data_IF_304631624944
#
_entry.id   IF_304631624944
#
_cell.length_a   1.000
_cell.length_b   1.000
_cell.length_c   1.000
_cell.angle_alpha   90.00
_cell.angle_beta   90.00
_cell.angle_gamma   90.00
#
_symmetry.space_group_name_H-M   'P 1'
#
loop_
_entity.id
_entity.type
_entity.pdbx_description
1 polymer ?
#
# COMPACT_ATOMS: atom_id res chain seq x y z
N UNK A 1 -4.28 -1.46 -40.72
CA UNK A 1 -2.85 -1.13 -41.33
C UNK A 1 -2.16 -2.01 -40.75
N UNK A 2 -1.54 -2.70 -41.18
CA UNK A 2 -0.71 -4.14 -40.46
C UNK A 2 0.18 -3.82 -39.83
N UNK A 3 0.93 -3.43 -38.59
CA UNK A 3 2.16 -3.31 -37.81
C UNK A 3 2.13 -4.03 -36.27
N UNK A 4 2.81 -4.97 -36.49
CA UNK A 4 3.05 -5.77 -35.28
C UNK A 4 3.77 -6.69 -35.80
N UNK A 5 5.33 -6.09 -36.74
CA UNK A 5 6.27 -6.56 -36.77
C UNK A 5 6.43 -6.30 -35.67
N UNK A 6 7.04 -7.48 -34.01
CA UNK A 6 7.74 -7.56 -32.97
C UNK A 6 9.35 -6.55 -33.51
N UNK A 7 9.44 -5.04 -33.00
CA UNK A 7 10.63 -4.48 -33.05
C UNK A 7 11.69 -5.61 -33.01
N UNK A 8 12.81 -6.00 -34.19
CA UNK A 8 13.98 -6.81 -33.92
C UNK A 8 14.95 -6.24 -32.28
N UNK A 9 15.51 -6.85 -31.79
CA UNK A 9 16.02 -7.11 -30.78
C UNK A 9 16.94 -6.63 -31.01
N UNK A 10 18.05 -5.47 -30.60
CA UNK A 10 19.11 -4.38 -31.15
C UNK A 10 20.59 -5.35 -29.97
N UNK A 11 21.31 -5.84 -30.60
CA UNK A 11 22.80 -6.14 -29.61
C UNK A 11 23.78 -5.52 -30.36
N UNK A 12 24.68 -4.37 -29.36
CA UNK A 12 25.86 -4.16 -29.20
C UNK A 12 26.67 -4.64 -28.94
N UNK A 13 27.36 -4.80 -30.18
CA UNK A 13 28.98 -5.84 -30.03
C UNK A 13 30.26 -4.96 -30.14
N UNK A 14 30.88 -5.01 -29.50
CA UNK A 14 32.34 -4.21 -28.84
C UNK A 14 33.43 -5.21 -28.30
N UNK A 15 34.50 -4.92 -29.43
CA UNK A 15 35.91 -5.60 -29.39
C UNK A 15 36.69 -5.11 -30.57
N UNK A 16 38.01 -5.11 -29.87
CA UNK A 16 39.07 -4.19 -30.94
C UNK A 16 39.42 -4.97 -32.09
N UNK A 17 39.52 -6.57 -31.75
CA UNK A 17 39.86 -7.17 -32.73
C UNK A 17 38.77 -7.55 -34.05
N UNK A 18 39.23 -6.85 -35.11
CA UNK A 18 38.15 -7.45 -36.62
C UNK A 18 37.29 -8.43 -36.47
N UNK A 19 37.74 -9.35 -36.52
CA UNK A 19 37.66 -11.16 -36.48
C UNK A 19 36.79 -11.52 -35.62
N UNK A 20 37.02 -11.20 -34.20
CA UNK A 20 36.11 -10.99 -32.80
C UNK A 20 35.13 -10.62 -33.26
N UNK A 21 34.92 -9.19 -33.63
CA UNK A 21 33.81 -8.44 -33.85
C UNK A 21 32.68 -9.26 -35.02
N UNK A 22 33.59 -9.27 -36.15
CA UNK A 22 32.68 -10.59 -36.99
C UNK A 22 32.36 -11.68 -36.85
N UNK A 23 33.14 -12.62 -36.23
CA UNK A 23 32.16 -13.57 -35.36
C UNK A 23 30.96 -13.88 -34.23
N UNK A 24 31.09 -13.09 -33.49
CA UNK A 24 30.04 -12.47 -33.08
C UNK A 24 28.62 -12.24 -33.42
N UNK A 25 29.07 -10.95 -34.35
CA UNK A 25 28.20 -10.03 -35.36
C UNK A 25 27.49 -11.33 -36.41
N UNK A 26 28.19 -12.37 -37.11
CA UNK A 26 27.33 -13.61 -37.86
C UNK A 26 26.33 -14.41 -36.93
N UNK A 27 27.06 -14.82 -35.56
CA UNK A 27 26.44 -15.86 -34.65
C UNK A 27 25.26 -14.53 -33.97
N UNK A 28 25.07 -13.78 -34.18
CA UNK A 28 23.84 -12.88 -33.94
C UNK A 28 22.89 -13.06 -34.80
N UNK A 29 23.50 -12.08 -35.70
CA UNK A 29 22.47 -11.90 -37.23
C UNK A 29 21.86 -13.13 -37.94
N UNK A 30 22.57 -13.96 -37.43
CA UNK A 30 21.95 -15.64 -38.05
C UNK A 30 20.71 -15.68 -36.91
N UNK A 31 20.86 -15.49 -35.70
CA UNK A 31 19.56 -15.96 -34.97
C UNK A 31 18.35 -14.88 -34.71
N UNK A 32 18.56 -13.98 -35.84
CA UNK A 32 17.69 -12.82 -35.97
C UNK A 32 17.79 -11.41 -35.30
N UNK A 33 19.06 -11.58 -34.90
CA UNK A 33 18.86 -9.93 -33.79
C UNK A 33 19.20 -9.00 -35.22
N UNK A 34 19.26 -7.94 -34.61
CA UNK A 34 20.10 -6.34 -35.43
C UNK A 34 21.09 -6.37 -34.68
N UNK A 35 22.19 -6.68 -34.97
CA UNK A 35 23.95 -5.60 -34.57
C UNK A 35 24.34 -4.73 -35.14
N UNK A 36 24.37 -4.02 -34.23
CA UNK A 36 25.55 -2.46 -34.04
C UNK A 36 26.90 -3.21 -33.40
N UNK A 37 28.02 -2.46 -34.11
CA UNK A 37 29.25 -2.69 -33.95
C UNK A 37 29.87 -1.16 -33.20
N UNK A 38 31.06 -2.01 -32.69
CA UNK A 38 32.08 -1.00 -31.74
C UNK A 38 32.83 -1.35 -32.31
N UNK A 39 34.20 -0.32 -32.21
CA UNK A 39 35.93 -1.18 -32.23
C UNK A 39 36.60 -0.45 -30.84
N UNK A 40 36.20 0.02 -30.14
CA UNK A 40 36.26 0.83 -29.09
C UNK A 40 35.31 0.79 -27.69
N UNK A 41 35.97 0.55 -26.77
CA UNK A 41 35.15 1.11 -25.48
C UNK A 41 34.54 2.50 -25.66
N UNK A 42 35.52 3.81 -26.15
CA UNK A 42 34.65 4.79 -26.23
C UNK A 42 33.61 4.91 -27.00
N UNK A 43 33.56 4.27 -28.57
CA UNK A 43 32.42 4.10 -29.63
C UNK A 43 31.42 3.81 -29.18
N UNK A 44 31.69 2.96 -28.32
CA UNK A 44 30.55 1.87 -27.60
C UNK A 44 29.95 2.89 -26.72
N UNK A 45 30.27 3.82 -25.91
CA UNK A 45 30.20 4.63 -25.13
C UNK A 45 29.20 5.43 -25.49
N UNK A 46 29.49 5.98 -26.70
CA UNK A 46 28.82 7.23 -28.11
C UNK A 46 27.28 6.31 -28.19
N UNK A 47 27.95 5.09 -28.53
CA UNK A 47 26.62 4.29 -29.03
C UNK A 47 25.44 4.22 -28.71
N UNK A 48 25.59 3.51 -27.15
CA UNK A 48 24.82 3.03 -26.46
C UNK A 48 23.81 4.47 -26.00
N UNK A 49 24.01 5.52 -25.98
CA UNK A 49 23.24 6.49 -25.89
C UNK A 49 22.10 6.83 -27.31
N UNK A 50 22.42 6.82 -28.71
CA UNK A 50 22.16 6.38 -29.63
C UNK A 50 21.34 5.95 -30.25
N UNK A 51 21.53 4.58 -30.26
CA UNK A 51 21.27 3.15 -30.60
C UNK A 51 20.10 2.88 -29.66
N UNK A 52 20.46 3.04 -28.21
CA UNK A 52 19.45 2.32 -26.63
C UNK A 52 19.10 0.59 -27.24
N UNK A 53 20.40 -0.09 -27.32
CA UNK A 53 20.62 -1.52 -26.99
C UNK A 53 19.60 -2.09 -26.12
N UNK A 54 19.07 -3.13 -26.64
CA UNK A 54 18.78 -4.44 -25.37
C UNK A 54 19.60 -4.87 -24.83
N UNK A 55 20.74 -4.92 -25.65
CA UNK A 55 22.11 -5.81 -24.58
C UNK A 55 23.23 -5.63 -25.51
N UNK A 56 24.05 -5.68 -24.53
CA UNK A 56 25.73 -5.11 -24.81
C UNK A 56 26.76 -6.54 -24.63
N UNK A 57 27.26 -6.75 -25.48
CA UNK A 57 28.28 -7.91 -25.75
C UNK A 57 29.59 -7.14 -25.66
N UNK A 58 30.56 -7.28 -24.96
CA UNK A 58 31.75 -6.19 -24.64
C UNK A 58 33.06 -7.38 -24.33
N UNK A 59 34.22 -7.08 -25.29
CA UNK A 59 35.16 -8.03 -24.75
C UNK A 59 36.08 -6.83 -23.70
N UNK A 60 36.96 -7.19 -22.79
CA UNK A 60 37.09 -6.61 -21.95
C UNK A 60 39.05 -6.13 -22.10
N UNK A 61 39.43 -6.96 -22.86
CA UNK A 61 40.25 -6.63 -23.37
C UNK A 61 40.99 -5.11 -24.88
N UNK A 62 40.41 -4.34 -23.98
CA UNK A 62 40.51 -3.56 -25.37
C UNK A 62 41.26 -2.23 -25.20
N UNK A 63 42.60 -1.09 -25.91
CA UNK A 63 43.23 -0.52 -25.79
C UNK A 63 42.37 0.59 -25.42
N UNK A 64 42.84 1.78 -24.45
CA UNK A 64 42.78 2.35 -24.13
C UNK A 64 41.58 2.65 -22.97
N UNK A 65 40.76 1.72 -22.89
CA UNK A 65 39.23 1.64 -22.04
C UNK A 65 39.09 0.03 -21.92
N UNK A 66 39.49 -0.79 -20.86
CA UNK A 66 38.96 -1.68 -20.48
C UNK A 66 37.34 -1.86 -20.17
N UNK A 67 36.69 -3.28 -20.65
CA UNK A 67 35.53 -3.67 -20.66
C UNK A 67 34.97 -3.56 -19.50
N UNK A 68 35.79 -3.43 -18.04
CA UNK A 68 35.35 -3.49 -16.66
C UNK A 68 34.91 -1.59 -16.71
N UNK A 69 35.88 -0.63 -17.35
CA UNK A 69 36.42 0.72 -17.67
C UNK A 69 34.56 1.34 -18.00
N UNK A 70 34.15 0.97 -19.12
CA UNK A 70 32.83 0.61 -20.33
C UNK A 70 31.96 0.50 -19.00
N UNK A 71 32.16 -0.71 -18.46
CA UNK A 71 30.44 -1.46 -17.14
C UNK A 71 30.32 0.10 -16.51
N UNK A 72 31.58 0.45 -15.62
CA UNK A 72 31.24 1.46 -14.85
C UNK A 72 31.20 2.81 -15.00
N UNK A 73 31.16 3.11 -16.19
CA UNK A 73 30.66 4.36 -17.58
C UNK A 73 29.41 3.75 -17.23
N UNK A 74 28.99 2.97 -18.28
CA UNK A 74 27.40 2.55 -18.04
C UNK A 74 26.59 2.97 -16.99
N UNK A 75 27.16 2.24 -15.59
CA UNK A 75 26.42 1.91 -14.42
C UNK A 75 26.48 3.36 -13.67
N UNK A 76 27.53 4.33 -13.91
CA UNK A 76 27.21 5.58 -13.62
C UNK A 76 25.96 6.50 -14.14
N UNK A 77 25.25 6.25 -15.38
CA UNK A 77 24.57 7.12 -16.02
C UNK A 77 23.23 6.33 -15.67
N UNK A 78 22.14 7.32 -15.09
CA UNK A 78 20.43 6.77 -15.22
C UNK A 78 20.29 6.12 -15.95
N UNK A 79 19.96 7.02 -17.32
CA UNK A 79 19.51 6.52 -18.73
C UNK A 79 20.29 4.92 -19.20
N UNK A 80 21.34 4.80 -18.72
CA UNK A 80 22.01 3.30 -19.22
C UNK A 80 21.93 2.45 -17.93
N UNK A 81 21.77 3.13 -17.09
CA UNK A 81 22.86 1.37 -15.65
C UNK A 81 22.08 0.57 -15.71
N UNK A 82 21.05 0.57 -16.61
CA UNK A 82 19.95 -0.78 -16.58
C UNK A 82 20.35 -1.89 -17.47
N UNK A 83 21.15 -1.36 -18.90
CA UNK A 83 21.50 -2.09 -20.04
C UNK A 83 22.59 -3.37 -19.48
N UNK A 84 21.48 -4.59 -19.69
CA UNK A 84 22.84 -5.88 -19.65
C UNK A 84 23.93 -5.53 -19.86
N UNK A 85 24.66 -5.82 -20.00
CA UNK A 85 26.62 -6.13 -20.63
C UNK A 85 26.73 -7.25 -20.12
N UNK A 86 26.58 -8.34 -20.78
CA UNK A 86 27.91 -9.27 -21.08
C UNK A 86 29.13 -9.38 -21.26
N UNK A 87 30.02 -9.77 -20.47
CA UNK A 87 31.74 -9.40 -20.62
C UNK A 87 31.98 -10.69 -21.43
N UNK A 88 33.07 -10.35 -22.42
CA UNK A 88 34.05 -11.16 -23.22
C UNK A 88 35.38 -11.31 -22.60
N UNK A 89 35.73 -12.15 -22.40
CA UNK A 89 36.96 -12.10 -22.31
C UNK A 89 38.20 -13.50 -22.63
N UNK A 90 39.24 -13.54 -22.88
CA UNK A 90 40.25 -14.37 -23.10
C UNK A 90 40.59 -15.06 -21.21
N UNK A 91 40.90 -14.61 -20.61
CA UNK A 91 41.23 -14.50 -19.06
C UNK A 91 39.59 -14.74 -18.07
N UNK A 92 39.41 -16.10 -18.30
CA UNK A 92 37.88 -16.24 -17.57
C UNK A 92 38.26 -17.25 -16.14
N UNK A 93 39.62 -16.62 -15.16
CA UNK A 93 39.59 -17.18 -14.16
C UNK A 93 38.74 -16.32 -12.67
N UNK A 94 38.73 -17.10 -11.55
CA UNK A 94 37.56 -16.85 -10.74
C UNK A 94 37.49 -15.05 -10.05
N UNK A 95 39.00 -14.73 -10.72
CA UNK A 95 38.98 -12.92 -10.10
C UNK A 95 38.86 -12.08 -11.02
N UNK A 96 38.41 -12.50 -12.43
CA UNK A 96 38.48 -11.86 -13.43
C UNK A 96 36.48 -11.76 -13.64
N UNK A 97 36.20 -13.04 -13.96
CA UNK A 97 34.60 -13.02 -13.50
C UNK A 97 34.29 -12.10 -12.22
N UNK A 98 34.61 -12.53 -11.09
CA UNK A 98 34.40 -11.35 -10.32
C UNK A 98 34.39 -9.88 -10.13
N UNK A 99 35.46 -9.36 -10.78
CA UNK A 99 35.56 -8.24 -11.00
C UNK A 99 34.79 -7.69 -12.09
N UNK A 100 34.67 -8.77 -12.85
CA UNK A 100 33.35 -8.27 -14.02
C UNK A 100 31.94 -8.07 -13.29
N UNK A 101 31.62 -9.07 -12.27
CA UNK A 101 30.02 -9.00 -11.56
C UNK A 101 29.97 -7.73 -10.89
N UNK A 102 31.51 -7.21 -10.22
CA UNK A 102 31.82 -6.03 -9.58
C UNK A 102 31.68 -4.91 -10.41
N UNK A 103 32.11 -4.54 -11.07
CA UNK A 103 31.71 -3.51 -12.09
C UNK A 103 30.46 -3.13 -12.80
N UNK A 104 29.30 -4.15 -12.74
CA UNK A 104 28.35 -4.18 -13.11
C UNK A 104 27.97 -5.00 -14.16
N UNK A 105 28.50 -6.01 -14.56
CA UNK A 105 28.29 -6.64 -16.03
C UNK A 105 27.19 -7.89 -15.31
N UNK A 106 26.32 -8.40 -16.12
CA UNK A 106 25.45 -8.96 -16.15
C UNK A 106 25.62 -10.35 -16.32
N UNK A 107 26.90 -10.66 -16.92
CA UNK A 107 26.90 -12.27 -17.24
C UNK A 107 28.85 -12.16 -17.53
N UNK A 108 28.82 -13.47 -18.02
CA UNK A 108 30.24 -13.53 -18.67
C UNK A 108 30.94 -14.65 -19.96
N UNK A 109 31.07 -14.41 -20.72
CA UNK A 109 32.13 -15.07 -21.41
C UNK A 109 33.64 -15.62 -21.62
N UNK A 110 33.76 -16.78 -21.76
CA UNK A 110 35.00 -17.23 -22.15
C UNK A 110 35.38 -17.82 -23.07
N UNK A 111 36.51 -16.92 -24.14
CA UNK A 111 37.08 -17.48 -25.15
C UNK A 111 38.02 -18.25 -24.77
N UNK A 112 38.13 -19.58 -26.13
CA UNK A 112 36.70 -19.27 -27.17
C UNK A 112 35.54 -20.31 -26.54
N UNK A 113 34.76 -19.51 -27.49
CA UNK A 113 33.07 -19.51 -27.18
C UNK A 113 32.48 -20.04 -28.32
N UNK A 114 31.73 -20.99 -27.78
CA UNK A 114 30.96 -20.94 -29.28
C UNK A 114 29.56 -20.41 -29.41
N UNK A 115 29.12 -20.30 -30.99
CA UNK A 115 28.06 -19.15 -31.43
C UNK A 115 26.82 -19.30 -30.81
N UNK A 116 26.30 -20.64 -30.32
CA UNK A 116 25.26 -21.02 -29.34
C UNK A 116 25.02 -20.83 -27.98
N UNK A 117 26.29 -20.64 -27.56
CA UNK A 117 26.19 -20.15 -26.35
C UNK A 117 26.38 -18.40 -26.10
N UNK A 118 27.35 -18.05 -26.76
CA UNK A 118 26.78 -16.42 -26.99
C UNK A 118 25.34 -15.71 -26.91
N UNK A 119 24.43 -16.68 -28.34
CA UNK A 119 23.59 -16.61 -28.40
C UNK A 119 22.07 -16.58 -27.22
N UNK A 120 22.32 -18.08 -26.74
CA UNK A 120 21.99 -18.36 -25.53
C UNK A 120 21.67 -17.28 -24.31
N UNK A 121 22.82 -16.73 -23.97
CA UNK A 121 22.93 -15.60 -23.12
C UNK A 121 22.55 -14.54 -23.68
N UNK A 122 22.68 -14.03 -24.50
CA UNK A 122 22.01 -12.96 -25.14
C UNK A 122 20.41 -12.66 -25.03
N UNK A 123 19.67 -14.30 -25.65
CA UNK A 123 18.41 -14.20 -25.50
C UNK A 123 17.84 -13.81 -24.03
N UNK A 124 18.41 -14.73 -23.45
CA UNK A 124 18.00 -14.52 -21.78
C UNK A 124 18.16 -13.22 -21.36
N UNK A 125 19.03 -12.32 -21.36
CA UNK A 125 19.04 -10.88 -21.02
C UNK A 125 18.64 -10.16 -22.18
N UNK A 126 18.23 -10.55 -23.04
CA UNK A 126 17.55 -9.37 -24.20
C UNK A 126 16.03 -9.81 -23.31
N UNK A 127 15.29 -10.97 -23.60
CA UNK A 127 14.01 -11.46 -22.41
C UNK A 127 14.06 -10.49 -21.37
N UNK A 128 14.74 -10.67 -20.43
CA UNK A 128 15.15 -10.35 -18.88
C UNK A 128 14.34 -8.33 -19.02
N UNK A 129 15.36 -7.65 -20.07
CA UNK A 129 15.07 -6.73 -20.44
C UNK A 129 14.11 -5.87 -20.59
N UNK A 130 13.47 -6.96 -21.53
CA UNK A 130 12.34 -6.69 -22.40
C UNK A 130 11.14 -6.80 -20.88
N UNK A 131 11.07 -7.72 -20.35
CA UNK A 131 10.31 -8.12 -19.07
C UNK A 131 10.08 -7.17 -18.27
N UNK A 132 11.50 -6.59 -18.24
CA UNK A 132 11.79 -5.54 -16.88
C UNK A 132 11.24 -4.12 -17.76
N UNK A 133 11.50 -3.70 -18.62
CA UNK A 133 11.12 -2.55 -19.60
C UNK A 133 9.36 -2.42 -19.72
N UNK A 134 8.52 -3.55 -19.96
CA UNK A 134 7.16 -3.73 -20.16
C UNK A 134 6.67 -3.67 -18.57
N UNK A 135 7.23 -3.99 -17.65
CA UNK A 135 6.57 -4.40 -16.25
C UNK A 135 6.76 -2.29 -15.92
N UNK A 136 7.95 -1.76 -16.03
CA UNK A 136 7.93 -0.47 -15.39
C UNK A 136 7.06 0.81 -16.52
N UNK A 137 6.59 0.20 -17.56
CA UNK A 137 5.47 0.54 -18.33
C UNK A 137 3.85 0.50 -17.83
N UNK A 138 3.64 -0.55 -16.99
CA UNK A 138 2.86 -1.11 -16.65
C UNK A 138 2.58 -0.24 -15.73
N UNK A 139 3.43 -0.56 -14.72
CA UNK A 139 3.87 0.37 -13.39
C UNK A 139 3.32 1.79 -13.61
N UNK A 140 4.04 2.53 -14.68
CA UNK A 140 3.83 3.90 -14.93
C UNK A 140 1.98 4.33 -15.20
N UNK A 141 1.54 3.38 -16.20
CA UNK A 141 0.40 3.21 -16.66
C UNK A 141 -0.92 3.12 -15.90
N UNK A 142 -0.46 2.20 -14.61
CA UNK A 142 -1.19 2.17 -14.08
C UNK A 142 -1.39 2.88 -12.66
N UNK A 143 -0.08 3.74 -12.23
CA UNK A 143 0.04 5.12 -11.66
C UNK A 143 -0.89 6.15 -12.14
N UNK A 144 -1.04 6.29 -13.72
CA UNK A 144 -1.35 7.19 -13.99
C UNK A 144 -2.95 7.36 -14.02
N UNK A 145 -3.39 5.68 -14.13
CA UNK A 145 -4.61 5.50 -14.58
C UNK A 145 -5.27 5.84 -12.88
N UNK A 146 -4.41 5.05 -11.93
CA UNK A 146 -5.46 5.74 -10.84
C UNK A 146 -4.79 7.19 -10.31
N UNK A 147 -4.12 7.97 -10.64
CA UNK A 147 -4.36 9.27 -10.44
C UNK A 147 -5.45 10.12 -11.31
N UNK A 148 -5.73 9.08 -12.73
CA UNK A 148 -7.08 10.05 -13.19
C UNK A 148 -8.23 9.59 -12.80
N UNK A 149 -8.14 8.54 -12.16
CA UNK A 149 -9.53 7.60 -10.99
C UNK A 149 -9.54 9.04 -10.57
N UNK A 150 -8.73 9.15 -9.07
CA UNK A 150 -9.02 9.74 -8.26
C UNK A 150 -9.26 11.25 -8.13
N UNK A 151 -8.52 11.95 -9.71
CA UNK A 151 -9.19 13.16 -9.60
C UNK A 151 -10.94 13.22 -10.51
N UNK A 152 -11.86 11.85 -10.66
CA UNK A 152 -12.63 11.83 -11.27
C UNK A 152 -13.56 12.29 -9.66
N UNK A 153 -13.11 11.22 -8.73
CA UNK A 153 -13.43 10.65 -7.35
C UNK A 153 -13.90 12.01 -6.76
N UNK A 154 -12.57 12.72 -6.47
CA UNK A 154 -12.48 14.44 -6.23
C UNK A 154 -13.59 15.38 -6.55
N UNK A 155 -13.60 15.28 -8.06
CA UNK A 155 -14.39 16.32 -8.46
C UNK A 155 -16.36 16.05 -8.54
N UNK A 156 -16.48 14.85 -8.65
CA UNK A 156 -17.59 14.08 -8.29
C UNK A 156 -18.32 14.39 -6.66
N UNK A 157 -17.32 14.26 -5.70
CA UNK A 157 -17.98 14.76 -4.41
C UNK A 157 -17.94 16.13 -4.48
N UNK A 158 -16.99 17.07 -4.94
CA UNK A 158 -17.01 18.41 -4.63
C UNK A 158 -18.87 18.69 -5.20
N UNK A 159 -18.84 18.38 -6.46
CA UNK A 159 -20.15 18.56 -7.12
C UNK A 159 -21.33 18.16 -6.25
N UNK A 160 -21.47 16.91 -6.14
CA UNK A 160 -22.33 16.42 -5.01
C UNK A 160 -22.78 17.20 -3.62
N UNK A 161 -21.72 17.45 -3.12
CA UNK A 161 -21.80 18.39 -2.11
C UNK A 161 -22.34 19.93 -1.98
N UNK A 162 -22.27 20.27 -3.05
CA UNK A 162 -23.04 21.76 -3.65
C UNK A 162 -24.60 21.58 -3.17
N UNK A 163 -25.26 20.97 -3.95
CA UNK A 163 -26.59 20.40 -4.05
C UNK A 163 -27.57 20.10 -3.05
N UNK A 164 -26.37 19.19 -2.31
CA UNK A 164 -26.63 18.38 -0.70
C UNK A 164 -26.95 19.65 0.28
N UNK A 165 -25.74 20.45 0.41
CA UNK A 165 -25.49 21.08 1.04
C UNK A 165 -27.27 22.42 0.90
N UNK A 166 -27.58 22.46 -0.23
CA UNK A 166 -28.90 23.81 -0.53
C UNK A 166 -30.17 22.93 -0.38
N UNK A 167 -29.77 21.81 -0.47
CA UNK A 167 -31.24 20.97 -0.07
C UNK A 167 -31.42 20.56 1.18
N UNK A 168 -29.90 20.61 1.67
CA UNK A 168 -30.22 20.83 3.35
C UNK A 168 -30.61 22.15 4.26
N UNK A 169 -30.04 23.15 3.79
CA UNK A 169 -30.52 24.66 4.04
C UNK A 169 -31.81 25.02 3.67
N UNK A 170 -32.15 24.27 2.44
CA UNK A 170 -33.93 24.84 2.39
C UNK A 170 -34.61 23.90 2.88
N UNK A 171 -34.32 22.54 3.56
CA UNK A 171 -35.14 22.01 4.32
C UNK A 171 -35.08 22.73 6.18
N UNK A 172 -33.76 22.86 6.19
CA UNK A 172 -33.58 23.36 7.82
C UNK A 172 -34.02 24.61 7.97
N UNK A 173 -34.67 25.54 6.93
CA UNK A 173 -35.26 26.73 7.14
C UNK A 173 -36.92 26.76 7.14
N UNK A 174 -37.43 25.48 6.21
CA UNK A 174 -38.77 25.52 6.24
C UNK A 174 -38.91 24.66 7.67
N UNK A 175 -38.06 23.33 8.20
CA UNK A 175 -38.79 23.22 9.51
C UNK A 175 -38.80 24.59 10.48
N UNK A 176 -37.46 25.72 10.96
CA UNK A 176 -37.79 26.67 11.25
C UNK A 176 -38.95 27.32 11.19
N UNK A 177 -39.55 27.07 9.99
CA UNK A 177 -40.52 28.51 9.98
C UNK A 177 -41.79 28.13 10.15
N UNK A 178 -41.45 26.45 10.46
CA UNK A 178 -43.12 25.73 11.33
C UNK A 178 -43.26 25.80 12.51
N UNK A 179 -44.14 26.43 12.77
CA UNK A 179 -44.80 26.54 14.15
C UNK A 179 -45.93 25.42 14.28
N UNK A 180 -45.92 25.51 15.58
CA UNK A 180 -46.75 23.85 16.42
C UNK A 180 -46.29 22.75 16.67
N UNK A 181 -46.48 22.33 17.61
CA UNK A 181 -45.66 21.00 17.89
C UNK A 181 -46.83 19.47 17.22
N UNK A 182 -47.56 20.02 16.20
CA UNK A 182 -48.30 18.98 15.79
C UNK A 182 -47.35 18.23 14.18
N UNK A 183 -47.49 16.99 14.52
CA UNK A 183 -46.69 15.87 13.25
C UNK A 183 -47.24 16.09 12.15
N UNK A 184 -47.28 17.35 11.62
CA UNK A 184 -47.28 17.57 10.03
C UNK A 184 -46.75 16.82 9.14
N UNK A 185 -47.40 15.69 8.08
CA UNK A 185 -46.59 15.21 6.87
C UNK A 185 -46.01 15.72 6.17
N UNK A 186 -45.95 17.15 6.22
CA UNK A 186 -44.45 18.33 5.52
C UNK A 186 -43.87 18.33 6.50
N UNK A 187 -43.48 18.37 7.52
CA UNK A 187 -42.66 18.49 9.04
C UNK A 187 -41.68 17.17 8.61
N UNK A 188 -42.60 15.80 8.66
CA UNK A 188 -41.77 14.36 8.35
C UNK A 188 -40.84 14.20 7.37
N UNK A 189 -41.79 14.55 5.88
CA UNK A 189 -41.04 15.00 4.95
C UNK A 189 -39.35 15.56 5.25
N UNK A 190 -39.56 16.40 5.78
CA UNK A 190 -38.16 17.83 5.74
C UNK A 190 -37.43 17.57 6.39
N UNK A 191 -37.32 16.52 7.50
CA UNK A 191 -36.78 15.42 8.66
C UNK A 191 -36.03 14.34 7.82
N UNK A 192 -37.25 13.62 6.98
CA UNK A 192 -36.35 12.96 6.46
C UNK A 192 -35.32 13.13 5.15
N UNK A 193 -35.71 14.39 4.38
CA UNK A 193 -34.81 15.01 3.50
C UNK A 193 -33.77 15.58 4.37
N UNK A 194 -33.84 16.01 4.94
CA UNK A 194 -32.40 16.71 5.94
C UNK A 194 -31.72 15.26 6.60
N UNK A 195 -31.99 14.56 7.17
CA UNK A 195 -31.45 13.43 7.29
C UNK A 195 -30.42 12.52 6.63
N UNK A 196 -31.78 12.04 5.10
CA UNK A 196 -30.88 11.53 3.64
C UNK A 196 -29.51 12.73 3.34
N UNK A 197 -29.63 14.00 3.66
CA UNK A 197 -28.72 14.62 2.73
C UNK A 197 -27.86 14.60 3.97
N UNK A 198 -27.96 14.88 5.56
CA UNK A 198 -26.76 14.48 6.21
C UNK A 198 -26.47 13.03 6.23
N UNK A 199 -26.73 12.55 5.47
CA UNK A 199 -26.31 10.59 5.29
C UNK A 199 -25.39 11.08 4.15
N UNK A 200 -25.87 11.77 3.24
CA UNK A 200 -24.93 11.43 1.75
C UNK A 200 -23.63 12.23 2.04
N UNK A 201 -23.85 13.62 2.57
CA UNK A 201 -22.60 14.49 3.09
C UNK A 201 -21.79 13.70 3.75
N UNK A 202 -21.84 12.53 4.91
CA UNK A 202 -21.68 12.12 5.52
C UNK A 202 -20.96 10.80 4.46
N UNK A 203 -21.51 10.32 4.26
CA UNK A 203 -21.39 9.73 2.81
C UNK A 203 -19.81 9.75 1.98
N UNK A 204 -20.03 11.10 1.68
CA UNK A 204 -19.15 11.64 0.54
C UNK A 204 -18.00 11.71 1.08
N UNK A 205 -17.54 12.80 2.11
CA UNK A 205 -16.99 12.83 3.43
C UNK A 205 -16.48 11.59 3.66
N UNK A 206 -16.37 10.53 3.69
CA UNK A 206 -16.37 9.47 4.26
C UNK A 206 -15.47 8.27 2.95
N UNK A 207 -15.86 8.80 1.94
CA UNK A 207 -15.33 8.24 0.73
C UNK A 207 -14.27 8.66 0.03
N UNK A 208 -13.79 9.97 0.29
CA UNK A 208 -12.60 11.31 -0.03
C UNK A 208 -11.68 10.93 1.05
N UNK A 209 -12.00 10.60 2.08
CA UNK A 209 -11.15 10.56 3.35
C UNK A 209 -10.87 9.36 3.33
N UNK A 210 -11.08 7.74 2.74
CA UNK A 210 -10.76 6.75 2.49
C UNK A 210 -9.91 6.73 1.61
N UNK A 211 -10.12 7.53 0.58
CA UNK A 211 -9.29 7.52 -0.69
C UNK A 211 -7.92 8.53 -0.50
N UNK A 212 -7.88 9.36 0.45
CA UNK A 212 -6.81 10.39 0.82
C UNK A 212 -5.78 9.22 1.64
N UNK A 213 -6.36 8.61 2.44
CA UNK A 213 -5.53 7.75 3.36
C UNK A 213 -4.97 6.84 2.79
N UNK A 214 -5.66 5.96 1.38
CA UNK A 214 -4.79 4.95 0.75
C UNK A 214 -3.79 5.70 0.21
N UNK A 215 -3.34 7.16 -0.46
CA UNK A 215 -2.55 7.62 -1.25
C UNK A 215 -1.52 8.19 -0.11
N UNK A 216 -1.20 8.13 0.93
CA UNK A 216 -0.46 8.61 1.96
C UNK A 216 -0.82 10.26 1.87
N UNK A 217 -2.09 10.71 1.31
CA UNK A 217 -2.06 12.16 0.90
C UNK A 217 -2.22 13.02 1.64
N UNK A 218 -3.18 12.65 3.17
CA UNK A 218 -3.51 13.08 4.47
C UNK A 218 -2.35 12.41 5.07
N UNK A 219 -1.00 13.87 4.87
CA UNK A 219 -0.37 12.97 6.39
C UNK A 219 -1.21 13.52 7.90
N UNK A 220 -0.87 12.12 8.70
CA UNK A 220 -1.57 11.78 10.15
C UNK A 220 -0.30 13.00 10.69
N UNK A 221 -1.01 13.77 11.54
CA UNK A 221 -0.39 14.61 12.35
C UNK A 221 -0.18 13.71 13.51
N UNK A 222 1.03 13.01 13.48
CA UNK A 222 1.63 12.18 14.75
C UNK A 222 1.93 13.03 16.18
N UNK A 223 1.45 13.22 17.05
CA UNK A 223 1.70 13.61 18.40
C UNK A 223 1.83 12.77 19.11
N UNK A 224 1.91 12.92 20.42
CA UNK A 224 1.44 12.20 21.69
C UNK A 224 0.12 12.84 21.90
N UNK A 225 -0.76 11.20 22.05
CA UNK A 225 -2.09 11.26 21.93
C UNK A 225 -2.13 10.33 22.94
N UNK A 226 -3.23 10.50 24.01
CA UNK A 226 -3.56 10.01 25.24
C UNK A 226 -4.28 8.98 24.52
N UNK A 227 -5.12 7.64 24.45
CA UNK A 227 -6.09 6.49 24.52
C UNK A 227 -6.92 7.06 25.11
N UNK A 228 -6.36 6.72 26.27
CA UNK A 228 -7.58 7.24 27.77
C UNK A 228 -8.54 8.27 27.22
N UNK A 229 -7.95 8.94 27.31
CA UNK A 229 -8.52 10.53 27.34
C UNK A 229 -9.79 10.40 26.04
N UNK A 230 -8.81 10.25 24.82
CA UNK A 230 -9.65 10.04 23.71
C UNK A 230 -11.40 9.32 23.77
N UNK A 231 -10.92 7.72 24.59
CA UNK A 231 -11.92 6.84 24.52
C UNK A 231 -13.01 7.34 25.67
N UNK A 232 -12.34 7.96 27.00
CA UNK A 232 -13.40 9.01 27.58
C UNK A 232 -14.16 10.00 27.20
N UNK A 233 -13.85 11.03 26.17
CA UNK A 233 -14.46 11.64 25.23
C UNK A 233 -15.13 11.15 24.41
N UNK A 234 -14.95 9.89 23.64
CA UNK A 234 -15.86 9.17 22.68
C UNK A 234 -16.94 8.53 23.41
N UNK A 235 -17.23 7.95 24.45
CA UNK A 235 -17.98 7.32 25.55
C UNK A 235 -19.05 8.35 26.02
N UNK A 236 -18.48 9.47 26.57
CA UNK A 236 -19.39 10.99 26.63
C UNK A 236 -20.43 11.29 25.65
N UNK A 237 -19.84 11.27 24.20
CA UNK A 237 -20.18 11.67 22.73
C UNK A 237 -21.57 10.87 22.67
N UNK A 238 -21.37 9.56 22.65
CA UNK A 238 -21.96 8.31 22.14
C UNK A 238 -23.10 8.08 23.55
N UNK A 239 -23.07 8.31 24.66
CA UNK A 239 -23.93 8.29 25.86
C UNK A 239 -25.68 8.59 25.35
N UNK A 240 -25.76 10.11 25.01
CA UNK A 240 -27.05 10.40 24.37
C UNK A 240 -27.79 8.98 23.46
N UNK A 241 -27.11 8.72 22.69
CA UNK A 241 -27.26 7.49 21.66
C UNK A 241 -27.54 5.95 22.35
N UNK A 242 -26.78 5.82 23.14
CA UNK A 242 -26.62 4.44 24.30
C UNK A 242 -28.52 4.76 25.08
N UNK A 243 -28.46 5.76 25.45
CA UNK A 243 -29.85 6.31 26.46
C UNK A 243 -31.31 6.30 26.04
N UNK A 244 -31.05 6.71 24.54
CA UNK A 244 -32.25 7.04 23.77
C UNK A 244 -32.78 5.45 23.75
N UNK A 245 -31.71 4.12 23.40
CA UNK A 245 -31.84 3.19 23.14
C UNK A 245 -31.39 2.24 24.03
N UNK A 246 -31.75 2.29 25.51
CA UNK A 246 -31.79 1.65 26.46
C UNK A 246 -30.78 0.75 26.81
N UNK A 247 -29.23 1.23 26.46
CA UNK A 247 -28.30 0.38 26.20
C UNK A 247 -27.41 0.91 27.36
N UNK A 248 -26.33 -0.28 28.47
CA UNK A 248 -25.37 0.05 29.07
C UNK A 248 -24.46 0.32 28.33
N UNK A 249 -24.13 1.61 28.59
CA UNK A 249 -22.39 1.85 28.33
C UNK A 249 -21.43 1.91 29.09
N UNK A 250 -20.19 1.11 29.19
CA UNK A 250 -19.23 1.18 30.21
C UNK A 250 -17.99 1.58 29.55
N UNK A 251 -17.15 2.32 30.03
CA UNK A 251 -15.72 2.37 30.06
C UNK A 251 -14.98 1.67 30.92
N UNK A 252 -13.83 0.92 30.66
CA UNK A 252 -12.92 -0.06 31.58
C UNK A 252 -11.83 -0.06 31.13
N UNK A 253 -10.77 0.45 32.07
CA UNK A 253 -9.71 1.21 31.74
C UNK A 253 -8.71 0.30 32.81
N UNK A 254 -7.84 -0.21 32.13
CA UNK A 254 -6.78 -1.42 32.83
C UNK A 254 -5.18 -0.04 33.21
N UNK A 255 -4.36 -1.09 34.00
CA UNK A 255 -3.14 -0.38 34.21
C UNK A 255 -1.96 0.02 32.99
N UNK A 256 -1.42 0.90 32.58
CA UNK A 256 -0.67 1.37 31.71
C UNK A 256 -0.69 2.62 31.44
N UNK A 257 0.84 2.30 30.28
CA UNK A 257 0.93 3.82 29.36
C UNK A 257 0.20 3.92 28.48
N UNK A 258 -0.94 4.33 28.34
CA UNK A 258 -1.92 4.87 27.11
C UNK A 258 -1.59 5.45 26.13
N UNK A 259 -0.45 6.42 26.18
CA UNK A 259 -0.31 7.92 25.42
C UNK A 259 1.03 7.44 24.00
N UNK A 260 0.47 7.30 22.86
CA UNK A 260 0.85 6.67 21.74
C UNK A 260 1.22 7.97 20.55
N UNK A 261 2.05 7.92 19.59
CA UNK A 261 2.28 8.46 18.56
C UNK A 261 1.11 8.35 17.80
N UNK A 262 0.39 9.25 17.52
CA UNK A 262 -1.11 8.91 16.79
C UNK A 262 -1.82 10.59 16.53
N UNK A 263 -2.32 10.38 15.26
CA UNK A 263 -3.15 11.30 14.80
C UNK A 263 -4.07 11.66 15.63
N UNK A 264 -4.49 12.18 16.61
CA UNK A 264 -6.08 12.35 17.98
C UNK A 264 -6.99 12.51 16.71
N UNK A 265 -7.32 13.10 15.96
CA UNK A 265 -8.54 13.19 15.16
C UNK A 265 -8.96 11.66 14.49
N UNK A 266 -7.51 10.91 14.17
CA UNK A 266 -7.61 9.80 13.49
C UNK A 266 -8.32 8.86 14.72
N UNK A 267 -7.78 8.83 15.72
CA UNK A 267 -7.70 8.33 16.92
C UNK A 267 -9.37 8.43 17.49
N UNK A 268 -9.82 9.42 17.26
CA UNK A 268 -11.44 10.02 17.61
C UNK A 268 -11.70 9.32 16.81
N UNK A 269 -12.16 9.33 15.02
CA UNK A 269 -12.63 8.91 14.16
C UNK A 269 -12.67 6.87 14.56
N UNK A 270 -11.82 6.71 14.57
CA UNK A 270 -11.67 5.41 14.82
C UNK A 270 -12.66 4.62 16.09
N UNK A 271 -12.76 5.50 17.51
CA UNK A 271 -13.51 5.28 18.21
C UNK A 271 -15.08 5.90 18.11
N UNK A 272 -14.98 6.80 17.58
CA UNK A 272 -16.34 7.23 16.95
C UNK A 272 -16.85 6.10 16.21
N UNK A 273 -16.15 5.69 15.15
CA UNK A 273 -16.66 4.23 14.15
C UNK A 273 -17.13 2.84 14.87
N UNK A 274 -16.29 2.73 15.54
CA UNK A 274 -16.21 1.40 16.59
C UNK A 274 -17.49 1.55 17.63
N UNK A 275 -17.70 2.43 18.31
CA UNK A 275 -18.90 2.59 19.10
C UNK A 275 -19.52 2.66 18.77
N UNK A 276 -20.12 3.70 17.58
CA UNK A 276 -21.29 3.92 16.80
C UNK A 276 -21.75 2.09 16.01
N UNK A 277 -21.51 1.72 15.38
CA UNK A 277 -21.65 0.35 15.31
C UNK A 277 -21.98 -0.25 16.17
N UNK A 278 -21.30 -0.50 17.65
CA UNK A 278 -21.51 -1.06 18.94
C UNK A 278 -23.27 -1.11 19.03
N UNK A 279 -23.50 0.39 19.09
CA UNK A 279 -24.91 1.12 19.44
C UNK A 279 -26.09 0.42 18.61
N UNK A 280 -25.18 0.85 17.08
CA UNK A 280 -26.12 0.22 16.17
C UNK A 280 -26.93 -1.07 15.84
N UNK A 281 -25.65 -2.46 16.09
CA UNK A 281 -26.10 -3.43 15.88
C UNK A 281 -26.73 -4.08 17.17
N UNK A 282 -26.63 -3.27 18.54
CA UNK A 282 -26.89 -3.91 19.56
C UNK A 282 -28.48 -3.81 19.79
N UNK A 283 -28.88 -5.00 20.39
CA UNK A 283 -30.57 -4.38 20.63
C UNK A 283 -30.66 -3.77 21.88
N UNK A 284 -31.84 -3.14 22.02
CA UNK A 284 -32.41 -2.17 23.27
C UNK A 284 -32.48 -3.27 24.45
N UNK A 285 -31.67 -2.47 25.70
CA UNK A 285 -31.37 -3.21 27.03
C UNK A 285 -30.02 -4.49 27.09
N UNK A 286 -29.88 -4.37 25.73
CA UNK A 286 -27.96 -4.91 26.15
C UNK A 286 -27.13 -3.69 26.66
N UNK A 287 -25.87 -4.15 26.33
CA UNK A 287 -24.64 -3.65 26.87
C UNK A 287 -23.50 -3.65 25.84
N UNK A 288 -22.54 -1.97 25.76
CA UNK A 288 -21.46 -2.25 24.82
C UNK A 288 -20.29 -1.65 25.93
N UNK A 289 -19.10 -2.33 26.11
CA UNK A 289 -18.14 -2.41 26.68
C UNK A 289 -16.99 -1.53 25.93
N UNK A 290 -16.79 0.01 26.13
CA UNK A 290 -15.35 0.43 25.79
C UNK A 290 -13.82 -0.31 26.46
N UNK A 291 -12.71 -0.67 26.28
CA UNK A 291 -11.85 -1.28 27.00
C UNK A 291 -10.71 -0.56 26.80
N UNK A 292 -9.93 0.45 27.55
CA UNK A 292 -8.56 0.00 27.15
C UNK A 292 -7.05 -0.18 28.13
N UNK A 293 -6.61 -1.13 27.25
CA UNK A 293 -5.32 -1.73 27.93
C UNK A 293 -4.16 -1.72 27.38
N UNK A 294 -3.27 -1.37 27.76
CA UNK A 294 -1.72 -2.03 27.35
C UNK A 294 -1.22 -3.90 27.41
N UNK A 295 -0.66 -4.01 26.11
CA UNK A 295 -0.37 -5.37 26.00
C UNK A 295 0.49 -5.32 25.14
N UNK A 296 1.77 -5.73 25.33
CA UNK A 296 3.29 -5.99 25.05
C UNK A 296 4.17 -4.59 23.82
N UNK A 297 3.58 -3.90 24.71
CA UNK A 297 3.92 -2.31 24.42
C UNK A 297 3.08 -1.34 23.12
N UNK A 298 1.50 -2.31 23.28
CA UNK A 298 0.61 -1.30 22.59
C UNK A 298 -0.32 -1.03 23.20
N UNK A 299 -0.85 0.46 22.85
CA UNK A 299 -2.13 0.95 23.24
C UNK A 299 -2.82 0.18 22.83
N UNK A 300 -4.03 -0.89 23.56
CA UNK A 300 -5.17 -0.85 22.83
C UNK A 300 -6.17 -0.92 23.00
N UNK A 301 -7.51 -0.85 22.19
CA UNK A 301 -9.05 -0.30 22.64
C UNK A 301 -9.53 -0.96 21.71
N UNK A 302 -10.22 -2.10 22.66
CA UNK A 302 -11.19 -2.57 22.28
C UNK A 302 -13.06 -2.40 22.32
N UNK A 303 -13.83 -2.26 21.84
CA UNK A 303 -15.10 -2.05 21.85
C UNK A 303 -15.88 -3.38 21.88
N UNK A 304 -16.44 -4.02 22.93
CA UNK A 304 -17.26 -5.13 22.79
C UNK A 304 -18.57 -4.77 23.30
N UNK A 305 -19.44 -5.57 22.47
CA UNK A 305 -21.68 -5.95 21.99
C UNK A 305 -21.93 -6.98 22.36
N UNK A 306 -22.99 -6.66 23.65
CA UNK A 306 -23.32 -7.74 23.36
C UNK A 306 -25.09 -7.93 21.99
N UNK A 307 -24.28 -7.77 20.79
CA UNK A 307 -25.33 -7.88 19.62
C UNK A 307 -25.48 -9.38 18.83
N UNK A 308 -25.80 -8.94 17.73
CA UNK A 308 -25.94 -10.60 17.01
C UNK A 308 -24.55 -11.34 16.92
N UNK A 309 -23.13 -10.60 16.93
CA UNK A 309 -22.39 -11.39 16.67
C UNK A 309 -21.51 -11.34 15.14
N UNK A 310 -20.67 -11.99 14.76
CA UNK A 310 -20.09 -12.24 13.37
C UNK A 310 -20.40 -13.86 13.01
N UNK A 311 -20.62 -13.60 11.80
CA UNK A 311 -20.37 -15.12 10.82
C UNK A 311 -18.83 -15.22 10.39
N UNK A 312 -18.42 -16.45 9.78
CA UNK A 312 -17.15 -16.59 9.50
C UNK A 312 -16.61 -15.78 8.35
N UNK A 313 -17.62 -16.23 7.58
CA UNK A 313 -17.83 -15.29 6.00
C UNK A 313 -17.79 -13.09 6.76
N UNK A 314 -18.61 -12.82 7.86
CA UNK A 314 -18.28 -11.66 8.12
C UNK A 314 -17.26 -11.19 8.47
N UNK A 315 -15.96 -12.06 9.11
CA UNK A 315 -14.55 -11.87 9.94
C UNK A 315 -13.97 -11.62 8.74
N UNK A 316 -13.93 -12.58 7.63
CA UNK A 316 -12.75 -12.30 6.50
C UNK A 316 -13.15 -10.99 5.73
N UNK A 317 -14.49 -10.38 5.61
CA UNK A 317 -14.59 -9.24 4.76
C UNK A 317 -15.23 -8.11 5.70
N UNK A 318 -15.26 -8.20 6.86
CA UNK A 318 -15.88 -7.07 7.77
C UNK A 318 -14.93 -5.63 7.94
N UNK A 319 -13.10 -5.93 7.23
CA UNK A 319 -12.72 -4.54 6.88
C UNK A 319 -12.48 -4.18 5.92
N UNK A 320 -13.15 -5.06 4.86
CA UNK A 320 -13.16 -4.76 3.16
C UNK A 320 -13.93 -3.67 3.23
N UNK A 321 -14.21 -2.94 1.63
CA UNK A 321 -14.83 -1.77 1.55
C UNK A 321 -16.02 -1.94 1.13
N UNK A 322 -17.21 -1.42 1.41
CA UNK A 322 -18.54 -1.76 0.91
C UNK A 322 -19.01 -2.89 1.68
N UNK A 323 -18.66 -3.84 2.42
CA UNK A 323 -18.74 -4.88 3.26
C UNK A 323 -20.48 -4.77 3.70
N UNK A 324 -21.16 -6.09 3.43
CA UNK A 324 -22.99 -5.98 3.68
C UNK A 324 -22.55 -7.37 4.70
N UNK A 325 -23.04 -6.69 5.92
CA UNK A 325 -22.24 -8.15 6.89
C UNK A 325 -23.86 -8.50 6.86
N UNK A 326 -23.90 -10.37 7.16
CA UNK A 326 -25.15 -10.69 7.95
C UNK A 326 -26.40 -10.15 8.85
N UNK A 327 -25.57 -8.89 9.68
CA UNK A 327 -26.29 -8.60 10.82
C UNK A 327 -26.71 -7.42 10.45
N UNK A 328 -28.06 -7.23 10.69
CA UNK A 328 -29.11 -5.96 10.36
C UNK A 328 -28.86 -4.81 11.65
N UNK A 329 -29.13 -3.50 10.90
CA UNK A 329 -28.93 -2.86 12.56
C UNK A 329 -30.48 -2.76 13.11
N UNK A 330 -30.63 -2.52 14.62
CA UNK A 330 -31.52 -2.71 15.12
C UNK A 330 -32.31 -1.81 15.06
N UNK A 331 -32.35 -0.84 14.20
CA UNK A 331 -33.53 0.38 14.68
C UNK A 331 -33.83 1.08 12.83
N UNK A 332 -32.80 0.17 11.76
CA UNK A 332 -33.80 0.26 10.56
C UNK A 332 -32.14 0.99 10.09
N UNK A 333 -31.53 1.51 10.64
CA UNK A 333 -30.22 2.26 10.24
C UNK A 333 -29.46 1.94 8.92
N UNK A 334 -29.27 2.45 7.86
CA UNK A 334 -28.40 1.98 6.98
C UNK A 334 -26.87 2.68 7.21
N UNK A 335 -26.66 1.21 6.90
CA UNK A 335 -24.88 0.82 6.85
C UNK A 335 -24.18 0.99 5.43
N UNK A 336 -22.83 1.80 5.61
CA UNK A 336 -22.46 2.44 4.18
C UNK A 336 -21.37 0.93 4.03
N UNK A 337 -20.69 0.31 4.92
CA UNK A 337 -19.76 -0.53 4.67
C UNK A 337 -18.31 0.17 4.51
N UNK A 338 -18.24 1.43 5.10
CA UNK A 338 -16.94 2.37 4.80
C UNK A 338 -16.59 2.24 6.23
N UNK A 339 -16.84 2.23 7.39
CA UNK A 339 -16.62 3.11 8.84
C UNK A 339 -15.37 2.06 8.79
N UNK A 340 -15.62 0.60 8.80
CA UNK A 340 -14.01 -0.12 8.98
C UNK A 340 -12.85 -0.15 8.51
N UNK A 341 -13.47 -0.08 7.16
CA UNK A 341 -11.94 0.33 5.80
C UNK A 341 -11.25 1.32 6.50
N UNK A 342 -12.13 2.68 6.98
CA UNK A 342 -11.47 3.45 7.49
C UNK A 342 -10.69 3.15 8.72
N UNK A 343 -11.25 2.46 9.74
CA UNK A 343 -10.63 1.80 10.93
C UNK A 343 -8.94 1.37 10.95
N UNK A 344 -9.44 0.83 9.89
CA UNK A 344 -7.84 -0.21 8.97
C UNK A 344 -7.01 0.73 8.59
N UNK A 345 -7.81 1.38 7.82
CA UNK A 345 -6.70 2.47 6.64
C UNK A 345 -5.54 3.71 8.01
N UNK A 346 -6.46 3.94 8.99
CA UNK A 346 -5.79 5.52 10.10
C UNK A 346 -5.32 4.09 11.27
N UNK A 347 -5.55 3.04 10.97
CA UNK A 347 -4.81 2.04 12.26
C UNK A 347 -3.31 2.08 11.41
N UNK A 348 -3.62 1.30 10.88
CA UNK A 348 -1.73 0.74 10.28
C UNK A 348 -1.34 2.18 9.54
N UNK A 349 -2.21 3.19 9.07
CA UNK A 349 -1.09 4.84 8.77
C UNK A 349 -0.38 4.88 10.05
N UNK A 350 -0.87 5.02 11.46
CA UNK A 350 -0.66 5.44 12.64
C UNK A 350 0.47 4.25 12.96
N UNK A 351 0.83 3.11 12.57
CA UNK A 351 1.71 2.07 12.40
C UNK A 351 1.17 0.84 13.24
N UNK A 352 -0.26 0.81 13.53
CA UNK A 352 -1.13 0.01 14.20
C UNK A 352 -1.72 -0.79 13.62
N UNK A 353 -3.28 -1.31 14.26
CA UNK A 353 -3.37 -2.43 13.19
C UNK A 353 -5.45 -2.69 14.02
N UNK A 354 -5.74 -3.56 13.21
CA UNK A 354 -7.63 -3.91 13.85
C UNK A 354 -7.30 -5.16 13.62
N UNK A 355 -8.48 -5.66 14.73
CA UNK A 355 -9.22 -7.05 14.91
C UNK A 355 -10.41 -6.82 15.05
N UNK A 356 -11.14 -8.07 14.98
CA UNK A 356 -12.63 -8.03 15.40
C UNK A 356 -12.87 -10.23 15.79
N UNK A 357 -13.64 -9.53 16.60
CA UNK A 357 -14.12 -11.37 16.89
C UNK A 357 -15.21 -11.57 17.50
N UNK A 358 -15.81 -12.84 18.17
CA UNK A 358 -16.78 -13.01 19.00
C UNK A 358 -16.78 -13.35 20.42
N UNK A 359 -17.90 -12.59 21.10
CA UNK A 359 -17.26 -12.52 22.38
C UNK A 359 -18.12 -14.09 22.94
N UNK A 360 -17.43 -14.56 23.84
CA UNK A 360 -17.77 -16.19 24.18
C UNK A 360 -19.11 -15.81 25.11
N UNK A 361 -19.78 -14.76 25.63
CA UNK A 361 -20.76 -14.42 26.58
C UNK A 361 -21.81 -13.95 25.40
N UNK A 362 -21.75 -14.04 23.99
CA UNK A 362 -22.31 -13.75 22.17
C UNK A 362 -21.92 -11.98 22.36
N UNK A 363 -22.12 -12.06 21.34
CA UNK A 363 -21.75 -10.76 20.83
C UNK A 363 -20.69 -10.51 19.92
N UNK A 364 -20.41 -9.13 19.70
CA UNK A 364 -18.88 -9.07 18.98
C UNK A 364 -18.06 -8.04 19.38
N UNK A 365 -17.18 -8.16 19.59
CA UNK A 365 -15.83 -7.08 19.76
C UNK A 365 -14.99 -6.70 18.48
N UNK A 366 -15.08 -5.67 18.22
CA UNK A 366 -13.52 -5.05 17.76
C UNK A 366 -12.51 -3.97 18.28
N UNK A 367 -11.20 -4.43 17.94
CA UNK A 367 -10.33 -3.64 18.62
C UNK A 367 -9.12 -2.72 17.40
N UNK A 368 -8.30 -1.97 17.96
CA UNK A 368 -7.54 -1.63 17.32
C UNK A 368 -6.22 -1.45 18.64
N UNK A 369 -4.85 -1.28 17.99
CA UNK A 369 -3.69 -1.40 19.04
C UNK A 369 -2.70 -0.16 18.09
N UNK A 370 -2.60 0.40 19.11
CA UNK A 370 -1.33 1.56 18.51
C UNK A 370 0.13 0.88 19.42
N UNK A 371 1.22 1.19 18.51
CA UNK A 371 2.62 0.99 19.14
C UNK A 371 2.64 2.18 20.35
N UNK A 372 3.16 2.10 21.86
CA UNK A 372 3.93 2.62 22.24
C UNK A 372 5.20 3.14 22.36
N UNK A 373 5.38 4.41 21.73
CA UNK A 373 7.06 4.60 21.42
C UNK A 373 7.75 4.23 23.13
N UNK A 374 8.80 4.00 22.45
CA UNK A 374 10.62 3.22 23.51
C UNK A 374 10.40 4.73 24.06
N UNK A 375 10.54 4.65 25.81
CA UNK A 375 10.72 5.50 26.63
C UNK A 375 11.88 6.67 26.38
N UNK A 376 12.81 6.38 25.31
CA UNK A 376 14.03 6.97 24.78
C UNK A 376 14.31 6.44 23.32
N UNK A 377 13.33 6.86 22.59
CA UNK A 377 13.86 7.91 21.37
C UNK A 377 13.64 9.00 20.74
N UNK A 378 14.61 10.11 20.75
CA UNK A 378 14.78 11.32 19.72
C UNK A 378 13.84 11.53 18.78
N UNK A 379 13.48 12.46 18.21
CA UNK A 379 12.73 12.21 17.19
C UNK A 379 13.13 12.23 15.96
N UNK A 380 12.67 10.90 15.40
CA UNK A 380 13.17 10.77 14.19
C UNK A 380 11.85 10.88 13.14
N UNK A 381 12.16 11.76 12.25
CA UNK A 381 11.61 11.80 11.29
C UNK A 381 10.92 11.16 10.30
N UNK A 382 9.93 10.23 10.49
CA UNK A 382 9.31 9.41 9.44
C UNK A 382 9.50 9.53 7.81
N UNK A 383 10.22 8.58 7.37
CA UNK A 383 10.45 8.36 6.13
C UNK A 383 8.76 8.19 5.56
N UNK A 384 8.62 8.30 4.24
CA UNK A 384 7.14 8.12 3.41
C UNK A 384 6.66 6.48 3.30
N UNK A 385 5.76 5.91 3.66
CA UNK A 385 5.06 4.74 3.59
C UNK A 385 5.16 4.23 2.25
N UNK A 386 6.42 2.88 2.37
CA UNK A 386 5.97 1.88 1.20
C UNK A 386 5.22 1.44 1.17
N UNK A 387 4.10 1.77 -0.07
CA UNK A 387 3.19 0.38 -0.04
C UNK A 387 3.57 -1.16 0.01
N UNK A 388 2.98 -1.96 0.34
CA UNK A 388 3.18 -3.49 0.06
C UNK A 388 3.32 -3.89 -1.17
N UNK A 389 4.58 -4.00 -1.80
CA UNK A 389 4.99 -4.48 -2.72
C UNK A 389 4.10 -6.61 -2.08
N UNK A 390 3.77 -7.31 -3.20
CA UNK A 390 3.18 -8.73 -3.25
C UNK A 390 4.57 -8.92 -3.59
N UNK A 391 5.27 -9.56 -2.10
CA UNK A 391 6.00 -11.27 -2.95
C UNK A 391 5.15 -12.45 -2.91
N UNK A 392 5.05 -12.61 -4.27
CA UNK A 392 4.77 -14.11 -4.36
C UNK A 392 6.00 -14.90 -4.04
N UNK A 393 6.29 -15.54 -3.12
CA UNK A 393 6.63 -16.76 -2.76
C UNK A 393 6.04 -17.73 -1.84
N UNK A 394 5.23 -18.51 -1.80
CA UNK A 394 4.77 -19.13 -0.42
C UNK A 394 6.29 -19.90 -0.15
N UNK A 395 6.88 -19.89 0.64
CA UNK A 395 7.45 -21.41 1.44
C UNK A 395 7.30 -20.70 2.97
N UNK A 396 6.96 -21.84 3.21
CA UNK A 396 7.34 -21.98 5.20
C UNK A 396 8.73 -21.78 5.73
N UNK A 397 9.03 -20.74 6.48
CA UNK A 397 9.83 -20.65 7.64
C UNK A 397 9.67 -19.95 8.86
N UNK A 398 9.28 -20.41 9.37
CA UNK A 398 9.71 -19.47 11.35
C UNK A 398 10.92 -19.47 11.35
N UNK A 399 11.21 -18.27 12.24
CA UNK A 399 12.00 -18.58 13.83
C UNK A 399 11.46 -18.06 14.90
N UNK A 400 10.74 -18.99 15.37
CA UNK A 400 11.14 -18.52 17.36
C UNK A 400 12.46 -18.77 17.33
N UNK A 401 12.94 -17.59 18.43
CA UNK A 401 14.08 -18.06 19.30
C UNK A 401 13.80 -18.59 20.31
N UNK A 402 14.42 -20.01 20.30
CA UNK A 402 14.51 -20.90 21.29
C UNK A 402 15.07 -20.22 22.44
N UNK A 403 14.33 -20.09 23.69
CA UNK A 403 14.50 -19.64 24.97
C UNK A 403 14.46 -21.04 25.97
N UNK A 404 15.25 -21.69 26.34
CA UNK A 404 15.50 -22.62 27.04
C UNK A 404 15.86 -22.65 28.40
N UNK A 405 14.91 -22.18 29.19
CA UNK A 405 15.07 -22.27 30.53
C UNK A 405 16.28 -22.52 31.21
N UNK A 406 16.43 -21.09 31.89
CA UNK A 406 16.85 -21.07 33.55
C UNK A 406 16.28 -21.67 34.54
N UNK A 407 16.81 -23.13 34.64
CA UNK A 407 16.06 -24.33 36.15
C UNK A 407 16.71 -23.58 37.07
N UNK A 408 16.69 -23.37 38.61
CA UNK A 408 17.07 -23.14 40.31
C UNK A 408 17.23 -24.54 40.12
N UNK A 409 18.59 -24.61 41.37
CA UNK A 409 18.78 -25.70 42.36
C UNK A 409 18.96 -26.87 41.68
N UNK A 410 20.32 -27.64 42.35
CA UNK A 410 20.80 -27.63 43.46
C UNK A 410 22.11 -27.76 43.10
#
# INVERSE_FOLDING_TARGET
MDTTTPAKTVVLVVDDLADSRFLMRCSLLANGYEVVEAASGSEALDLVMTVNPDVMVMDVCMPGMSGYDVCRAIRARAETCKLPLILVSAVADRSAVALGFASGAVDFLSKPFRAEELCARVAVHAELNRARRLLEESHARLAELNREKDLMFGMAAHDLRGPIAVIMGFAENALGLMRGGESRPERQALEVILRESEHMEHFLGTLLDLNALERGGQRLKLRETDIESAARSAVERAEPAAARKSLALRLVLAQGLHVVRADASGVRRILDNLISNALKFTPSGGRVTVRVSEHEREAQCVVSDSGPGLTGEDMEQVFTRFARLSAKPTAGEKSTGLGLAICRALAEGMGGRVWCGNNPEGGAFFGFAIPVPPCDAPEASVSPFVGLGVDGSGHSVSPFPHLLAHRTRT
#
